data_IF_379275693466
#
_entry.id   IF_379275693466
#
_cell.length_a   1.000
_cell.length_b   1.000
_cell.length_c   1.000
_cell.angle_alpha   90.00
_cell.angle_beta   90.00
_cell.angle_gamma   90.00
#
_symmetry.space_group_name_H-M   'P 1'
#
loop_
_entity.id
_entity.type
_entity.pdbx_description
1 polymer ?
#
# COMPACT_ATOMS: atom_id res chain seq x y z
N UNK A 1 11.27 -2.87 11.90
CA UNK A 1 10.14 -2.22 11.98
C UNK A 1 8.95 -3.09 11.46
N UNK A 2 7.78 -2.83 11.73
CA UNK A 2 6.81 -3.70 11.42
C UNK A 2 5.87 -3.04 9.99
N UNK A 3 5.97 -4.02 9.32
CA UNK A 3 5.66 -3.99 7.37
C UNK A 3 4.09 -4.62 7.35
N UNK A 4 3.22 -3.41 6.88
CA UNK A 4 1.96 -3.92 6.56
C UNK A 4 1.72 -3.89 4.80
N UNK A 5 1.47 -5.27 4.23
CA UNK A 5 1.38 -5.65 3.24
C UNK A 5 0.66 -5.67 2.57
N UNK A 6 -0.35 -4.80 1.66
CA UNK A 6 -1.77 -4.58 1.02
C UNK A 6 -2.13 -5.62 0.01
N UNK A 7 -2.13 -6.44 -0.26
CA UNK A 7 -1.89 -7.30 -1.57
C UNK A 7 -3.30 -7.01 -2.16
N UNK A 8 -3.80 -6.25 -3.28
CA UNK A 8 -4.73 -5.60 -3.76
C UNK A 8 -5.38 -6.45 -5.60
N UNK A 9 -4.50 -7.95 -5.58
CA UNK A 9 -4.35 -8.62 -6.92
C UNK A 9 -6.09 -9.53 -6.16
N UNK A 10 -6.43 -10.10 -7.50
CA UNK A 10 -6.95 -11.20 -6.66
C UNK A 10 -6.73 -12.67 -7.04
N UNK A 11 -5.44 -12.54 -8.00
CA UNK A 11 -4.77 -13.44 -8.48
C UNK A 11 -4.15 -13.93 -7.21
N UNK A 12 -4.13 -15.11 -6.05
CA UNK A 12 -2.51 -15.33 -5.31
C UNK A 12 -1.26 -15.56 -5.98
N UNK A 13 -1.44 -16.38 -6.83
CA UNK A 13 0.21 -16.63 -7.55
C UNK A 13 0.37 -15.50 -8.67
N UNK A 14 -0.57 -14.60 -8.99
CA UNK A 14 -0.47 -13.71 -9.91
C UNK A 14 1.24 -12.68 -9.59
N UNK A 15 1.37 -11.95 -10.52
CA UNK A 15 2.68 -11.40 -10.81
C UNK A 15 3.32 -9.77 -9.57
N UNK A 16 1.80 -9.67 -9.50
CA UNK A 16 1.31 -8.64 -8.05
C UNK A 16 2.41 -9.17 -7.07
N UNK A 17 1.64 -10.44 -6.95
CA UNK A 17 1.92 -11.37 -5.66
C UNK A 17 3.09 -11.61 -5.53
N UNK A 18 3.96 -12.16 -6.36
CA UNK A 18 5.24 -12.69 -6.51
C UNK A 18 6.13 -11.16 -6.51
N UNK A 19 6.19 -10.07 -6.83
CA UNK A 19 6.52 -8.88 -6.56
C UNK A 19 6.73 -8.77 -4.76
N UNK A 20 5.48 -8.70 -4.83
CA UNK A 20 4.98 -8.52 -3.39
C UNK A 20 5.67 -9.01 -1.87
N UNK A 21 5.57 -10.85 -2.49
CA UNK A 21 6.10 -11.76 -1.61
C UNK A 21 8.00 -11.17 -2.14
N UNK A 22 8.48 -11.05 -2.90
CA UNK A 22 10.02 -10.94 -2.80
C UNK A 22 10.57 -9.66 -2.16
N UNK A 23 9.78 -8.60 -2.08
CA UNK A 23 9.96 -7.70 -1.13
C UNK A 23 10.02 -8.05 0.38
N UNK A 24 8.68 -8.50 0.46
CA UNK A 24 8.22 -8.97 2.18
C UNK A 24 9.64 -10.07 2.80
N UNK A 25 10.13 -10.92 1.87
CA UNK A 25 11.07 -11.84 2.31
C UNK A 25 11.89 -11.03 2.18
N UNK A 26 12.53 -9.81 1.50
CA UNK A 26 13.73 -9.46 1.77
C UNK A 26 13.56 -8.58 2.78
N UNK A 27 12.42 -7.54 3.39
CA UNK A 27 12.43 -6.88 4.38
C UNK A 27 12.46 -8.18 5.62
N UNK A 28 11.85 -9.20 5.92
CA UNK A 28 11.88 -10.39 6.53
C UNK A 28 13.76 -10.49 7.23
N UNK A 29 14.27 -10.66 6.33
CA UNK A 29 15.71 -10.88 6.34
C UNK A 29 16.51 -9.71 6.71
N UNK A 30 16.17 -8.70 6.53
CA UNK A 30 16.25 -7.22 7.42
C UNK A 30 15.71 -7.07 8.39
N UNK A 31 15.38 -8.09 9.16
CA UNK A 31 14.96 -8.31 10.55
C UNK A 31 13.46 -7.37 10.91
N UNK A 32 12.80 -7.43 9.96
CA UNK A 32 11.64 -6.83 9.72
C UNK A 32 10.53 -7.65 10.38
N UNK A 33 9.25 -7.07 10.89
CA UNK A 33 8.45 -8.10 11.29
C UNK A 33 7.09 -7.75 10.14
N UNK A 34 6.73 -8.46 9.08
CA UNK A 34 5.68 -8.36 8.43
C UNK A 34 4.46 -9.17 8.10
N UNK A 35 3.40 -8.55 8.42
CA UNK A 35 2.38 -8.53 8.21
C UNK A 35 1.45 -8.71 6.59
N UNK A 36 0.77 -9.75 5.97
CA UNK A 36 0.69 -9.54 4.81
C UNK A 36 -1.03 -9.89 4.26
N UNK A 37 -1.99 -9.30 3.96
CA UNK A 37 -3.18 -9.03 3.65
C UNK A 37 -4.02 -9.39 2.93
N UNK A 38 -3.79 -10.43 2.32
CA UNK A 38 -4.82 -10.36 0.71
C UNK A 38 -5.85 -10.07 0.81
N UNK A 39 -6.51 -9.04 0.22
CA UNK A 39 -7.73 -8.00 0.11
C UNK A 39 -9.00 -8.93 -0.52
N UNK A 40 -8.69 -9.91 -1.73
CA UNK A 40 -9.60 -10.72 -2.19
C UNK A 40 -10.19 -11.68 -1.20
N UNK A 41 -9.27 -12.60 -0.14
CA UNK A 41 -10.19 -13.11 1.00
C UNK A 41 -10.80 -12.49 1.84
N UNK A 42 -10.51 -11.27 1.82
CA UNK A 42 -11.46 -10.67 3.52
C UNK A 42 -12.70 -9.71 2.68
N UNK A 43 -13.59 -9.98 3.56
CA UNK A 43 -14.95 -9.81 3.78
C UNK A 43 -15.27 -8.07 3.80
N UNK A 44 -15.67 -7.01 3.52
CA UNK A 44 -15.44 -5.87 4.06
C UNK A 44 -16.15 -5.24 2.29
N UNK A 45 -16.07 -4.05 3.13
CA UNK A 45 -17.27 -2.74 2.33
C UNK A 45 -15.94 -1.95 2.31
N UNK A 46 -16.35 -0.81 0.98
CA UNK A 46 -16.02 0.26 0.98
C UNK A 46 -16.18 1.18 2.07
N UNK A 47 -15.55 2.76 2.06
CA UNK A 47 -15.76 3.58 2.77
C UNK A 47 -17.98 3.94 2.30
N UNK A 48 -18.55 4.37 3.33
CA UNK A 48 -19.72 4.44 3.19
C UNK A 48 -20.15 5.82 4.03
N UNK A 49 -19.18 7.30 3.75
CA UNK A 49 -19.72 8.26 3.89
C UNK A 49 -20.22 8.66 5.28
N UNK A 50 -20.29 7.95 6.08
CA UNK A 50 -20.97 8.26 7.04
C UNK A 50 -21.00 8.97 8.17
N UNK A 51 -19.75 9.71 7.58
CA UNK A 51 -18.80 10.17 8.88
C UNK A 51 -18.70 10.17 9.93
N UNK A 52 -18.57 9.08 10.77
CA UNK A 52 -18.14 9.05 12.15
C UNK A 52 -17.52 8.48 12.75
N UNK A 53 -15.93 8.47 11.66
CA UNK A 53 -15.12 8.97 11.99
C UNK A 53 -14.10 10.48 12.38
N UNK A 54 -15.85 11.33 11.70
CA UNK A 54 -15.20 12.64 12.17
C UNK A 54 -16.04 13.23 13.09
N UNK A 55 -17.12 12.65 13.85
CA UNK A 55 -17.65 13.16 14.76
C UNK A 55 -17.69 12.27 16.03
N UNK A 56 -17.86 11.16 15.76
CA UNK A 56 -17.85 10.58 16.80
C UNK A 56 -16.81 9.36 17.53
N UNK A 57 -16.07 8.95 16.39
CA UNK A 57 -15.45 7.82 16.78
C UNK A 57 -13.49 8.56 16.11
N UNK A 58 -12.28 8.14 16.82
CA UNK A 58 -11.29 8.11 16.13
C UNK A 58 -10.39 7.06 15.07
N UNK A 59 -11.46 6.19 14.79
CA UNK A 59 -11.46 5.02 13.67
C UNK A 59 -12.87 5.00 13.02
N UNK A 60 -12.49 4.19 11.65
CA UNK A 60 -13.66 3.73 11.13
C UNK A 60 -14.62 2.96 11.31
N UNK A 61 -15.90 3.24 11.74
CA UNK A 61 -16.88 2.34 12.37
C UNK A 61 -17.56 1.40 11.60
N UNK A 62 -17.00 0.97 10.57
CA UNK A 62 -17.44 -0.19 10.23
C UNK A 62 -16.53 -1.56 10.58
N UNK A 63 -17.12 -2.19 11.40
CA UNK A 63 -16.72 -3.76 11.82
C UNK A 63 -16.22 -4.55 10.78
N UNK A 64 -15.25 -5.06 10.30
CA UNK A 64 -15.14 -5.90 8.81
C UNK A 64 -13.65 -6.54 9.00
N UNK A 65 -13.36 -7.09 8.04
CA UNK A 65 -11.95 -7.44 7.86
C UNK A 65 -11.31 -6.66 7.84
N UNK A 66 -11.30 -5.44 7.25
CA UNK A 66 -10.52 -4.27 7.00
C UNK A 66 -10.09 -3.69 8.90
N UNK A 67 -10.89 -3.78 9.58
CA UNK A 67 -10.78 -3.33 10.48
C UNK A 67 -9.28 -3.67 11.08
N UNK A 68 -8.94 -4.90 11.11
CA UNK A 68 -7.48 -5.20 11.69
C UNK A 68 -6.40 -4.40 10.23
N UNK A 69 -6.54 -4.55 9.26
CA UNK A 69 -5.91 -4.35 8.32
C UNK A 69 -5.42 -2.54 8.16
N UNK A 70 -6.78 -2.11 8.92
CA UNK A 70 -6.30 -0.57 9.11
C UNK A 70 -5.24 -0.41 10.70
N UNK A 71 -5.83 -0.89 11.81
CA UNK A 71 -5.04 -1.20 12.65
C UNK A 71 -3.52 -1.02 12.73
N UNK A 72 -3.65 -2.24 11.61
CA UNK A 72 -1.42 -2.96 11.24
C UNK A 72 -1.45 -2.05 10.60
N UNK A 73 -1.70 -0.99 9.63
CA UNK A 73 -1.45 0.50 9.19
C UNK A 73 -1.18 1.15 9.94
N UNK A 74 -2.04 1.66 11.20
CA UNK A 74 -1.70 2.26 12.06
C UNK A 74 -0.13 2.10 12.73
N UNK A 75 -0.03 1.05 13.38
CA UNK A 75 0.99 0.58 14.39
C UNK A 75 1.97 0.29 13.56
N UNK A 76 2.37 0.10 11.77
CA UNK A 76 3.28 -0.60 11.13
C UNK A 76 4.00 0.56 10.96
N UNK A 77 4.81 0.68 10.75
CA UNK A 77 6.19 1.66 10.21
C UNK A 77 6.17 1.99 8.96
N UNK A 78 5.95 0.65 7.76
CA UNK A 78 5.80 0.58 6.62
C UNK A 78 4.54 0.01 5.96
N UNK A 79 3.36 1.12 5.19
CA UNK A 79 2.58 0.35 4.30
C UNK A 79 3.23 -0.38 2.77
N UNK A 80 2.67 -1.60 2.39
CA UNK A 80 2.93 -1.70 1.30
C UNK A 80 1.64 -2.27 0.81
N UNK A 81 1.36 -1.44 -0.21
CA UNK A 81 0.29 -2.01 -1.39
C UNK A 81 0.64 -2.15 -2.53
N UNK A 82 0.06 -3.45 -3.05
CA UNK A 82 0.82 -4.30 -3.65
C UNK A 82 -0.97 -4.27 -4.91
N UNK A 83 -0.37 -4.01 -6.63
CA UNK A 83 -1.82 -3.88 -7.09
C UNK A 83 -1.27 -4.08 -8.62
N UNK A 84 -2.44 -4.78 -9.36
CA UNK A 84 -2.32 -4.73 -10.57
C UNK A 84 -2.91 -3.57 -11.21
N UNK A 85 -2.82 -3.60 -12.87
CA UNK A 85 -3.63 -2.02 -13.00
C UNK A 85 -4.50 -2.87 -13.54
N UNK A 86 -5.91 -2.52 -13.49
CA UNK A 86 -7.59 -3.38 -14.11
C UNK A 86 -8.33 -1.67 -14.54
N UNK A 87 -8.26 -1.81 -15.45
CA UNK A 87 -9.39 -0.72 -16.41
C UNK A 87 -8.94 0.85 -16.06
N UNK A 88 -7.85 0.76 -16.12
CA UNK A 88 -6.82 2.34 -15.84
C UNK A 88 -6.92 2.42 -14.19
N UNK A 89 -6.97 1.52 -13.60
CA UNK A 89 -6.56 2.03 -11.95
C UNK A 89 -6.43 1.17 -10.98
N UNK A 90 -6.34 1.25 -10.05
CA UNK A 90 -6.02 0.09 -8.97
C UNK A 90 -7.13 -0.49 -8.90
N UNK A 91 -6.95 -1.56 -8.58
CA UNK A 91 -8.36 -2.55 -8.48
C UNK A 91 -9.20 -2.12 -7.72
N UNK A 92 -10.84 -2.39 -7.47
CA UNK A 92 -11.44 -2.33 -6.65
C UNK A 92 -11.43 -2.79 -5.35
N UNK A 93 -10.82 -3.31 -5.28
CA UNK A 93 -10.67 -3.82 -3.56
C UNK A 93 -9.60 -2.76 -3.20
N UNK A 94 -8.34 -2.28 -3.67
CA UNK A 94 -7.17 -2.03 -2.96
C UNK A 94 -8.11 -0.42 -3.10
N UNK A 95 -9.00 -0.24 -4.30
CA UNK A 95 -9.97 1.19 -4.01
C UNK A 95 -10.57 1.25 -2.83
N UNK A 96 -11.40 0.26 -2.14
CA UNK A 96 -11.57 0.50 -1.61
C UNK A 96 -11.02 0.24 -0.14
N UNK A 97 -10.17 -0.39 -0.10
CA UNK A 97 -9.21 -0.22 1.46
C UNK A 97 -8.40 1.45 1.61
N UNK A 98 -8.21 1.81 -0.06
CA UNK A 98 -7.91 3.59 0.47
C UNK A 98 -8.85 4.46 0.63
N UNK A 99 -10.36 4.19 0.28
CA UNK A 99 -11.41 4.58 0.93
C UNK A 99 -11.41 5.05 2.03
N UNK A 100 -11.26 3.61 2.84
CA UNK A 100 -11.69 3.49 4.07
C UNK A 100 -10.31 4.03 5.19
N UNK A 101 -8.86 4.45 4.36
CA UNK A 101 -8.13 5.33 5.11
C UNK A 101 -8.48 6.93 5.84
N UNK A 102 -9.50 7.25 5.02
CA UNK A 102 -9.77 8.37 5.24
C UNK A 102 -10.35 8.76 6.72
N UNK A 103 -10.45 7.47 7.47
CA UNK A 103 -10.70 7.19 9.24
C UNK A 103 -9.35 8.14 9.67
N UNK A 104 -8.39 7.98 8.85
CA UNK A 104 -7.05 8.59 9.87
C UNK A 104 -6.81 9.72 9.48
N UNK A 105 -7.21 10.90 9.08
CA UNK A 105 -7.57 12.37 9.01
C UNK A 105 -8.21 12.21 10.53
N UNK A 106 -8.06 13.78 11.17
CA UNK A 106 -8.59 14.21 12.24
C UNK A 106 -9.77 15.32 11.14
N UNK A 107 -11.26 15.38 12.64
CA UNK A 107 -12.10 15.99 11.76
C UNK A 107 -11.59 17.64 11.28
N UNK A 108 -11.03 18.51 11.36
CA UNK A 108 -10.59 19.45 10.91
C UNK A 108 -9.52 19.68 9.94
N UNK A 109 -9.46 18.44 9.58
CA UNK A 109 -8.08 17.92 8.45
C UNK A 109 -7.54 18.74 7.42
N UNK A 110 -8.48 19.72 6.98
CA UNK A 110 -8.44 20.54 5.88
C UNK A 110 -7.44 21.82 6.52
N UNK A 111 -7.56 22.37 7.75
CA UNK A 111 -7.18 23.51 8.40
C UNK A 111 -6.18 23.26 9.44
N UNK A 112 -6.39 21.87 9.83
CA UNK A 112 -5.51 21.74 11.19
C UNK A 112 -3.83 21.25 10.42
N UNK A 113 -2.76 21.63 11.17
CA UNK A 113 -1.32 21.47 10.52
C UNK A 113 -0.80 20.04 10.71
N UNK A 114 -1.79 19.60 11.71
CA UNK A 114 -1.52 18.24 11.80
C UNK A 114 -2.66 17.03 11.77
N UNK A 115 -3.05 17.11 10.75
CA UNK A 115 -3.95 16.49 9.42
C UNK A 115 -4.73 15.28 9.80
N UNK A 116 -3.26 14.44 10.48
CA UNK A 116 -3.47 12.66 10.24
C UNK A 116 -3.53 12.48 11.83
N UNK A 117 -4.33 10.91 12.34
CA UNK A 117 -4.11 10.38 13.46
C UNK A 117 -3.08 9.65 13.66
N UNK A 118 -2.03 9.45 12.26
CA UNK A 118 -1.15 8.51 12.49
C UNK A 118 0.13 9.29 12.52
N UNK A 119 1.17 8.64 13.20
CA UNK A 119 2.36 8.53 13.50
C UNK A 119 3.02 9.35 12.49
N UNK A 120 3.79 10.49 12.65
CA UNK A 120 4.40 10.92 11.08
C UNK A 120 5.77 9.82 10.92
N UNK A 121 6.25 9.61 9.73
CA UNK A 121 7.78 9.52 9.43
C UNK A 121 7.35 7.78 9.18
N UNK A 122 6.11 7.36 8.85
CA UNK A 122 5.75 6.18 8.01
C UNK A 122 6.69 6.31 6.95
N UNK A 123 6.88 4.62 6.22
CA UNK A 123 6.95 4.83 4.76
C UNK A 123 5.98 4.00 3.95
N UNK A 124 5.94 4.17 2.92
CA UNK A 124 4.99 4.13 1.82
C UNK A 124 5.80 3.13 0.22
N UNK A 125 5.47 2.32 0.24
CA UNK A 125 5.77 1.15 -1.03
C UNK A 125 4.58 0.83 -2.15
N UNK A 126 4.31 1.94 -2.94
CA UNK A 126 3.49 1.65 -4.20
C UNK A 126 3.76 0.61 -4.78
N UNK A 127 3.37 -0.97 -5.24
CA UNK A 127 3.85 -1.92 -6.07
C UNK A 127 3.03 -1.70 -7.46
N UNK A 128 3.54 -1.48 -8.42
CA UNK A 128 2.63 -1.38 -9.80
C UNK A 128 2.80 -2.24 -10.82
N UNK A 129 1.95 -3.54 -10.87
CA UNK A 129 2.00 -4.10 -11.96
C UNK A 129 1.14 -3.92 -13.35
N UNK A 130 1.66 -4.34 -14.17
CA UNK A 130 0.71 -3.87 -15.54
C UNK A 130 0.95 -4.79 -16.94
N UNK A 131 -0.27 -5.29 -17.80
CA UNK A 131 -0.17 -5.45 -18.54
C UNK A 131 0.43 -5.07 -20.01
N UNK A 132 0.61 -3.90 -19.62
CA UNK A 132 0.89 -3.11 -21.32
C UNK A 132 2.31 -2.83 -20.94
N UNK A 133 2.89 -2.98 -21.69
CA UNK A 133 4.83 -2.59 -21.55
C UNK A 133 5.25 -0.96 -21.73
N UNK A 134 4.19 -0.24 -22.31
CA UNK A 134 4.48 1.14 -22.55
C UNK A 134 4.62 1.56 -21.14
N UNK A 135 5.44 2.51 -20.50
CA UNK A 135 5.84 2.82 -19.39
C UNK A 135 5.13 4.05 -19.06
N UNK A 136 4.86 4.80 -20.43
CA UNK A 136 3.83 6.17 -20.12
C UNK A 136 2.60 5.78 -20.01
N UNK A 137 1.96 4.36 -19.91
CA UNK A 137 0.89 4.47 -19.88
C UNK A 137 0.83 3.80 -18.41
N UNK A 138 -0.40 4.22 -17.70
CA UNK A 138 -0.57 4.84 -16.04
C UNK A 138 0.43 4.74 -15.21
N UNK A 139 1.49 5.95 -15.27
CA UNK A 139 2.72 6.25 -15.18
C UNK A 139 1.92 7.70 -13.86
N UNK A 140 0.91 7.62 -13.54
CA UNK A 140 -0.18 8.97 -13.19
C UNK A 140 -0.39 8.05 -11.88
N UNK A 141 -1.16 7.00 -11.83
CA UNK A 141 -2.05 6.24 -10.83
C UNK A 141 -0.99 6.62 -9.22
N UNK A 142 0.34 6.27 -9.12
CA UNK A 142 1.00 6.54 -7.80
C UNK A 142 1.29 8.24 -7.46
N UNK A 143 1.40 8.87 -8.20
CA UNK A 143 1.37 10.52 -8.15
C UNK A 143 -0.02 11.12 -8.10
N UNK A 144 -1.35 10.66 -8.28
CA UNK A 144 -2.31 10.72 -7.48
C UNK A 144 -2.85 10.35 -6.29
N UNK A 145 -2.26 9.07 -6.32
CA UNK A 145 -2.47 8.40 -4.55
C UNK A 145 -1.48 8.99 -3.83
N UNK A 146 0.07 9.13 -3.93
CA UNK A 146 1.10 9.43 -3.02
C UNK A 146 0.49 10.95 -2.32
N UNK A 147 0.12 11.57 -2.87
CA UNK A 147 -0.60 13.19 -1.88
C UNK A 147 -1.26 12.67 -0.47
N UNK A 148 -2.33 12.00 -0.42
CA UNK A 148 -2.94 11.31 0.27
C UNK A 148 -2.15 10.77 1.43
N UNK A 149 -1.34 9.72 1.40
CA UNK A 149 -0.53 9.39 1.85
C UNK A 149 0.60 10.28 2.61
N UNK A 150 0.91 11.09 1.86
CA UNK A 150 1.84 12.19 2.58
C UNK A 150 1.02 12.87 3.78
N UNK A 151 0.13 13.48 3.32
CA UNK A 151 -0.95 13.95 4.58
C UNK A 151 -1.10 12.89 5.57
N UNK A 152 -0.72 11.70 5.53
CA UNK A 152 -1.47 10.84 6.53
C UNK A 152 0.36 10.74 7.05
N UNK A 153 1.31 11.63 7.21
CA UNK A 153 2.68 11.26 7.52
C UNK A 153 3.39 10.35 6.90
N UNK A 154 3.39 9.85 5.87
CA UNK A 154 3.88 9.44 5.20
C UNK A 154 5.19 9.65 4.64
N UNK A 155 6.44 9.91 4.74
CA UNK A 155 7.36 10.70 4.06
C UNK A 155 8.61 10.56 3.77
N UNK A 156 8.58 8.80 3.17
CA UNK A 156 9.46 7.71 2.73
C UNK A 156 8.86 7.16 1.81
N UNK A 157 8.53 8.05 0.38
CA UNK A 157 8.03 6.71 -0.69
C UNK A 157 8.34 6.67 -1.93
N UNK A 158 8.31 5.47 -1.79
CA UNK A 158 9.05 4.51 -3.11
C UNK A 158 7.65 3.94 -3.93
N UNK A 159 7.76 4.15 -5.63
CA UNK A 159 7.15 3.16 -6.26
C UNK A 159 7.85 2.46 -7.18
N UNK A 160 7.71 0.80 -6.96
CA UNK A 160 7.86 -0.39 -7.52
C UNK A 160 7.10 -0.56 -8.58
N UNK A 161 7.36 -0.43 -9.65
CA UNK A 161 6.89 -0.82 -11.11
C UNK A 161 7.34 -2.13 -12.06
N UNK A 162 6.14 -2.74 -12.29
CA UNK A 162 6.54 -3.42 -13.07
C UNK A 162 5.98 -3.29 -14.89
N UNK A 163 6.19 -3.33 -15.76
CA UNK A 163 5.51 -3.38 -16.81
C UNK A 163 5.27 -4.31 -17.94
N UNK A 164 4.73 -4.81 -18.31
CA UNK A 164 4.59 -5.93 -19.71
C UNK A 164 4.42 -7.30 -19.10
N UNK A 165 3.67 -7.37 -18.05
CA UNK A 165 3.44 -8.65 -17.30
C UNK A 165 1.93 -9.17 -17.41
N UNK A 166 1.59 -10.10 -17.90
CA UNK A 166 0.62 -10.67 -18.23
C UNK A 166 -0.25 -11.90 -18.03
N UNK A 167 0.87 -12.80 -17.77
CA UNK A 167 0.71 -14.43 -17.19
C UNK A 167 1.54 -14.71 -16.14
N UNK A 168 1.23 -15.39 -15.31
CA UNK A 168 1.50 -15.52 -14.17
C UNK A 168 3.19 -16.73 -14.46
N UNK A 169 3.80 -15.83 -13.53
CA UNK A 169 5.12 -15.86 -14.01
C UNK A 169 5.76 -15.37 -14.38
N UNK A 170 5.38 -13.97 -15.47
CA UNK A 170 6.08 -13.49 -16.28
C UNK A 170 6.91 -12.16 -15.22
N UNK A 171 6.71 -11.65 -13.94
CA UNK A 171 7.25 -11.23 -13.67
C UNK A 171 8.75 -11.69 -12.43
N UNK A 172 8.63 -13.05 -12.25
CA UNK A 172 9.38 -14.01 -11.62
C UNK A 172 10.65 -14.51 -12.84
N UNK A 173 10.20 -14.51 -13.68
CA UNK A 173 10.88 -15.07 -15.24
C UNK A 173 11.57 -13.49 -15.25
N UNK A 174 11.57 -12.18 -14.78
CA UNK A 174 12.22 -11.16 -15.12
C UNK A 174 13.11 -11.16 -14.21
N UNK A 175 14.71 -11.14 -13.77
CA UNK A 175 15.32 -11.38 -12.62
C UNK A 175 15.30 -9.64 -12.50
N UNK A 176 14.95 -8.70 -13.23
CA UNK A 176 14.92 -7.29 -13.36
C UNK A 176 14.18 -6.98 -11.99
N UNK A 177 12.89 -7.51 -12.46
CA UNK A 177 11.57 -6.91 -11.10
C UNK A 177 11.97 -7.77 -10.01
N UNK A 178 11.96 -9.02 -9.64
CA UNK A 178 12.79 -9.31 -8.18
C UNK A 178 13.79 -8.85 -7.86
N UNK A 179 14.55 -8.53 -8.57
CA UNK A 179 15.83 -7.48 -7.78
C UNK A 179 15.41 -6.19 -7.88
N UNK A 180 14.85 -5.30 -8.13
CA UNK A 180 14.30 -4.44 -8.00
C UNK A 180 13.49 -4.10 -6.41
N UNK A 181 12.73 -5.47 -6.63
CA UNK A 181 11.64 -5.96 -4.96
C UNK A 181 12.96 -5.80 -3.97
N UNK A 182 13.92 -6.59 -4.08
CA UNK A 182 14.95 -6.65 -2.98
C UNK A 182 15.72 -5.08 -3.01
N UNK A 183 16.02 -4.83 -4.04
CA UNK A 183 16.84 -3.53 -4.09
C UNK A 183 15.74 -2.35 -3.08
N UNK A 184 14.94 -2.28 -3.42
CA UNK A 184 13.16 -0.95 -2.50
C UNK A 184 13.15 -1.45 -1.32
N UNK A 185 13.41 -3.23 -0.57
CA UNK A 185 13.22 -3.60 0.66
C UNK A 185 14.77 -2.57 1.03
N UNK A 186 15.56 -2.95 0.59
CA UNK A 186 17.34 -3.03 1.44
C UNK A 186 17.06 -1.05 1.63
N UNK A 187 16.18 -0.15 0.78
CA UNK A 187 16.41 1.38 0.42
C UNK A 187 15.48 1.27 1.95
N UNK A 188 14.19 0.85 1.70
CA UNK A 188 13.45 1.14 2.70
C UNK A 188 13.77 0.56 4.31
N UNK A 189 14.68 -0.61 4.65
CA UNK A 189 14.97 -0.90 5.85
C UNK A 189 15.77 -0.33 6.10
N UNK A 190 16.81 0.55 5.25
CA UNK A 190 18.10 1.42 6.25
C UNK A 190 17.66 2.50 7.01
N UNK A 191 18.79 2.42 8.24
CA UNK A 191 18.12 3.70 8.75
C UNK A 191 17.75 5.02 8.37
N UNK A 192 16.68 5.55 8.43
CA UNK A 192 16.97 7.15 8.02
C UNK A 192 18.07 7.48 9.08
N UNK A 193 18.65 8.13 7.78
CA UNK A 193 19.54 9.06 8.14
C UNK A 193 19.03 10.20 9.25
N UNK A 194 19.44 10.33 10.53
CA UNK A 194 18.61 11.80 11.29
C UNK A 194 19.43 12.76 10.54
N UNK A 195 18.25 13.99 10.16
CA UNK A 195 18.68 15.29 10.55
C UNK A 195 18.39 15.86 11.46
#
# INVERSE_FOLDING_TARGET
MKVTCVLGSPRANGNTAAVAQRFCNAAEKLGASVQIFVLNTLNYKGCQGCMACKTKMDKCVLQDDLTEVLESVREGDVLVMATPIYLWDVTSRLRAFIERTYSYFVPDFHTNPHPSRLSPGKKLVFIQTQGQANESLFADIFSRIEPIFKRYGFTDNHLLRVCGVRKPGDAESRGEAMRLAEETAQKVMAPTKGK
#
